data_IF_681772783522
#
_entry.id   IF_681772783522
#
_cell.length_a   1.000
_cell.length_b   1.000
_cell.length_c   1.000
_cell.angle_alpha   90.00
_cell.angle_beta   90.00
_cell.angle_gamma   90.00
#
_symmetry.space_group_name_H-M   'P 1'
#
loop_
_entity.id
_entity.type
_entity.pdbx_description
1 polymer ?
#
# COMPACT_ATOMS: atom_id res chain seq x y z
N UNK A 1 -4.97 -67.49 52.69
CA UNK A 1 -5.12 -67.02 51.61
C UNK A 1 -5.59 -65.44 51.95
N UNK A 2 -6.64 -65.11 52.34
CA UNK A 2 -7.21 -63.86 52.75
C UNK A 2 -6.23 -62.59 52.70
N UNK A 3 -5.21 -62.71 53.48
CA UNK A 3 -4.57 -61.77 54.15
C UNK A 3 -3.31 -61.49 52.87
N UNK A 4 -2.77 -62.36 52.39
CA UNK A 4 -1.95 -62.14 50.82
C UNK A 4 -2.91 -61.21 49.93
N UNK A 5 -4.18 -61.56 49.80
CA UNK A 5 -4.78 -60.99 48.29
C UNK A 5 -4.90 -59.64 49.08
N UNK A 6 -5.25 -59.26 50.39
CA UNK A 6 -5.30 -57.54 50.50
C UNK A 6 -4.44 -57.14 50.97
N UNK A 7 -3.11 -58.02 50.75
CA UNK A 7 -1.74 -57.16 50.50
C UNK A 7 -1.35 -56.66 49.13
N UNK A 8 -1.78 -57.52 47.87
CA UNK A 8 -1.58 -57.49 46.75
C UNK A 8 -2.55 -56.25 46.36
N UNK A 9 -3.57 -56.03 46.33
CA UNK A 9 -4.66 -55.27 46.01
C UNK A 9 -4.44 -53.79 46.65
N UNK A 10 -3.18 -53.67 48.17
CA UNK A 10 -3.14 -52.45 49.01
C UNK A 10 -1.83 -52.03 47.58
N UNK A 11 -1.10 -52.58 47.56
CA UNK A 11 0.11 -52.42 46.64
C UNK A 11 0.21 -51.94 45.47
N UNK A 12 -0.78 -52.60 44.52
CA UNK A 12 -1.47 -52.01 43.20
C UNK A 12 -2.21 -50.54 43.14
N UNK A 13 -2.81 -50.47 44.33
CA UNK A 13 -3.90 -49.15 44.61
C UNK A 13 -2.63 -48.12 44.51
N UNK A 14 -1.31 -48.62 45.55
CA UNK A 14 -0.54 -47.63 45.94
C UNK A 14 0.21 -47.24 44.96
N UNK A 15 0.55 -48.17 43.94
CA UNK A 15 1.28 -47.93 43.05
C UNK A 15 0.71 -47.14 41.70
N UNK A 16 -0.52 -47.27 41.37
CA UNK A 16 -1.60 -46.24 40.58
C UNK A 16 -1.91 -45.14 41.31
N UNK A 17 -1.73 -44.72 42.53
CA UNK A 17 -2.32 -43.91 43.11
C UNK A 17 -1.03 -42.88 42.72
N UNK A 18 0.63 -43.73 43.15
CA UNK A 18 1.88 -42.68 42.95
C UNK A 18 2.11 -42.07 41.47
N UNK A 19 1.96 -43.52 40.86
CA UNK A 19 2.06 -43.02 38.71
C UNK A 19 1.09 -41.68 38.56
N UNK A 20 -0.25 -41.68 39.32
CA UNK A 20 -1.34 -40.64 38.98
C UNK A 20 -0.60 -39.22 39.65
N UNK A 21 -0.58 -39.12 40.22
CA UNK A 21 0.59 -37.90 41.49
C UNK A 21 1.84 -37.45 40.20
N UNK A 22 2.92 -38.49 40.03
CA UNK A 22 3.76 -38.13 39.18
C UNK A 22 3.38 -37.56 37.73
N UNK A 23 1.55 -38.00 37.16
CA UNK A 23 1.68 -38.00 35.70
C UNK A 23 0.94 -36.40 36.01
N UNK A 24 0.46 -36.05 36.67
CA UNK A 24 -0.37 -34.73 36.87
C UNK A 24 0.60 -33.51 37.11
N UNK A 25 1.70 -34.23 38.08
CA UNK A 25 2.69 -32.86 38.28
C UNK A 25 4.00 -32.83 36.66
N UNK A 26 3.72 -33.87 35.97
CA UNK A 26 4.16 -33.23 34.49
C UNK A 26 3.76 -32.64 33.70
N UNK A 27 2.42 -32.99 33.75
CA UNK A 27 1.63 -31.95 32.11
C UNK A 27 1.54 -30.60 33.49
N UNK A 28 1.60 -30.26 34.73
CA UNK A 28 1.68 -28.55 35.36
C UNK A 28 3.14 -27.79 34.70
N UNK A 29 3.99 -29.03 34.88
CA UNK A 29 5.52 -28.47 34.48
C UNK A 29 5.35 -28.37 33.20
N UNK A 30 4.96 -29.09 32.06
CA UNK A 30 4.76 -28.90 30.93
C UNK A 30 4.08 -27.49 29.98
N UNK A 31 2.86 -27.09 30.94
CA UNK A 31 1.94 -25.97 30.32
C UNK A 31 2.88 -24.75 31.29
N UNK A 32 3.29 -24.95 32.44
CA UNK A 32 4.30 -23.78 32.64
C UNK A 32 5.76 -23.74 31.28
N UNK A 33 5.83 -24.52 31.04
CA UNK A 33 7.13 -24.32 30.18
C UNK A 33 6.87 -23.55 28.86
N UNK A 34 5.45 -24.28 28.38
CA UNK A 34 4.56 -23.44 27.74
C UNK A 34 4.19 -22.09 27.58
N UNK A 35 4.34 -21.74 29.03
CA UNK A 35 3.40 -20.62 29.41
C UNK A 35 4.79 -19.50 29.22
N UNK A 36 6.18 -20.18 29.91
CA UNK A 36 7.50 -19.40 29.74
C UNK A 36 7.99 -19.22 28.65
N UNK A 37 7.54 -20.15 27.35
CA UNK A 37 8.35 -19.83 26.31
C UNK A 37 7.22 -19.01 25.64
N UNK A 38 6.03 -18.88 25.84
CA UNK A 38 4.82 -17.80 25.49
C UNK A 38 5.82 -16.79 25.33
N UNK A 39 5.82 -16.25 26.87
CA UNK A 39 5.85 -14.66 27.67
C UNK A 39 7.86 -14.87 26.95
N UNK A 40 8.47 -15.64 26.90
CA UNK A 40 9.53 -15.34 26.18
C UNK A 40 9.80 -14.89 24.85
N UNK A 41 8.56 -15.46 23.94
CA UNK A 41 8.39 -15.02 22.52
C UNK A 41 8.07 -13.73 22.38
N UNK A 42 6.87 -13.39 23.45
CA UNK A 42 6.47 -11.77 23.01
C UNK A 42 7.53 -10.96 23.99
N UNK A 43 8.46 -11.67 25.34
CA UNK A 43 9.14 -10.70 25.56
C UNK A 43 10.32 -10.45 24.66
N UNK A 44 10.27 -11.43 23.56
CA UNK A 44 11.56 -11.00 22.48
C UNK A 44 11.04 -10.26 21.18
N UNK A 45 9.93 -10.16 21.17
CA UNK A 45 9.67 -9.20 19.96
C UNK A 45 9.15 -7.71 20.50
N UNK A 46 8.84 -7.57 21.76
CA UNK A 46 9.15 -6.41 21.96
C UNK A 46 10.27 -5.40 22.60
N UNK A 47 11.32 -5.89 22.55
CA UNK A 47 13.18 -5.25 22.55
C UNK A 47 13.56 -5.11 21.44
N UNK A 48 13.10 -5.67 20.40
CA UNK A 48 13.60 -4.94 18.81
C UNK A 48 13.44 -3.80 18.59
N UNK A 49 13.60 -2.94 19.13
CA UNK A 49 14.00 -1.26 19.21
C UNK A 49 14.24 -0.74 20.03
N UNK A 50 15.72 -1.06 19.93
CA UNK A 50 17.24 -0.27 20.53
C UNK A 50 17.00 1.11 19.85
N UNK A 51 16.92 2.63 20.21
CA UNK A 51 16.96 3.46 19.86
C UNK A 51 18.24 3.67 18.84
N UNK A 52 18.65 3.14 18.20
CA UNK A 52 19.59 3.83 17.34
C UNK A 52 20.07 4.38 17.06
N UNK A 53 21.17 5.54 17.93
CA UNK A 53 21.21 7.09 18.22
C UNK A 53 20.29 8.48 16.27
N UNK A 54 19.45 9.02 17.59
CA UNK A 54 19.34 10.51 16.67
C UNK A 54 20.28 11.21 15.68
N UNK A 55 20.82 10.29 14.95
CA UNK A 55 20.78 10.95 13.43
C UNK A 55 19.67 11.36 12.95
N UNK A 56 19.30 12.77 12.53
CA UNK A 56 18.79 13.20 11.46
C UNK A 56 18.76 12.64 10.32
N UNK A 57 18.02 11.03 10.06
CA UNK A 57 18.09 10.36 8.72
C UNK A 57 17.10 11.55 7.65
N UNK A 58 18.05 11.49 6.62
CA UNK A 58 17.46 12.55 5.27
C UNK A 58 16.23 11.92 5.16
N UNK A 59 15.40 12.30 5.04
CA UNK A 59 14.04 11.84 4.64
C UNK A 59 13.47 11.43 3.80
N UNK A 60 13.13 10.32 2.95
CA UNK A 60 12.69 9.67 1.61
C UNK A 60 11.48 10.80 1.23
N UNK A 61 12.28 11.35 -0.18
CA UNK A 61 11.27 12.17 -0.81
C UNK A 61 10.59 11.32 -1.87
N UNK A 62 9.06 11.63 -1.78
CA UNK A 62 7.83 10.56 -2.34
C UNK A 62 7.01 11.90 -2.97
N UNK A 63 6.76 11.42 -4.18
CA UNK A 63 5.77 12.44 -4.96
C UNK A 63 4.20 11.89 -4.28
N UNK A 64 3.97 10.80 -3.90
CA UNK A 64 2.83 9.96 -3.58
C UNK A 64 3.18 8.81 -2.32
N UNK A 65 2.16 9.13 -1.52
CA UNK A 65 1.75 8.50 -0.17
C UNK A 65 0.75 8.22 0.53
N UNK A 66 0.20 7.16 0.18
CA UNK A 66 -1.37 6.30 0.47
C UNK A 66 -0.96 5.22 1.62
N UNK A 67 -1.69 4.79 2.89
CA UNK A 67 -2.03 4.11 3.59
C UNK A 67 -2.91 3.33 2.69
N UNK A 68 -2.53 1.96 2.72
CA UNK A 68 -3.32 0.90 2.20
C UNK A 68 -3.65 0.07 3.37
N UNK A 69 -4.83 -0.89 3.52
CA UNK A 69 -5.23 -2.02 4.23
C UNK A 69 -5.43 -3.57 3.96
N UNK A 70 -4.42 -4.23 4.33
CA UNK A 70 -4.31 -5.56 3.81
C UNK A 70 -5.22 -6.44 5.11
N UNK A 71 -6.09 -7.01 4.45
CA UNK A 71 -6.79 -8.24 5.34
C UNK A 71 -6.18 -9.66 5.78
N UNK A 72 -5.79 -9.65 7.24
CA UNK A 72 -4.96 -11.01 7.69
C UNK A 72 -5.87 -11.37 8.16
N UNK A 73 -7.14 -12.44 7.75
CA UNK A 73 -7.99 -13.22 8.47
C UNK A 73 -8.43 -12.17 8.90
N UNK A 74 -9.10 -11.51 9.96
CA UNK A 74 -9.95 -10.88 10.47
C UNK A 74 -8.90 -9.78 11.19
N UNK A 75 -7.72 -9.51 10.88
CA UNK A 75 -7.06 -8.76 11.40
C UNK A 75 -6.57 -7.67 10.29
N UNK A 76 -6.47 -6.32 10.30
CA UNK A 76 -6.06 -5.12 9.77
C UNK A 76 -4.50 -5.32 9.66
N UNK A 77 -4.00 -4.75 8.48
CA UNK A 77 -2.70 -4.66 8.24
C UNK A 77 -2.42 -3.50 7.59
N UNK A 78 -1.80 -2.29 8.17
CA UNK A 78 -1.48 -1.68 7.63
C UNK A 78 -0.18 -1.38 7.32
N UNK A 79 -0.16 -0.83 5.56
CA UNK A 79 1.00 -0.49 4.95
C UNK A 79 1.08 0.98 4.43
N UNK A 80 2.41 1.43 4.04
CA UNK A 80 2.47 2.55 3.11
C UNK A 80 2.56 2.10 2.04
N UNK A 81 2.26 2.75 0.94
CA UNK A 81 2.29 2.64 -0.41
C UNK A 81 2.80 3.60 -0.86
N UNK A 82 4.02 3.88 -1.43
CA UNK A 82 4.35 5.28 -1.36
C UNK A 82 5.71 4.96 -2.92
N UNK A 83 5.64 6.24 -3.75
CA UNK A 83 6.71 6.41 -4.95
C UNK A 83 7.69 7.44 -4.88
N UNK A 84 8.60 7.07 -5.04
CA UNK A 84 9.65 7.95 -4.60
C UNK A 84 9.89 8.82 -5.66
N UNK A 85 10.86 10.04 -5.66
CA UNK A 85 10.98 11.19 -6.98
C UNK A 85 11.38 10.33 -7.80
N UNK A 86 10.78 10.42 -8.94
CA UNK A 86 11.37 9.75 -10.25
C UNK A 86 11.28 8.54 -10.32
N UNK A 87 10.78 7.41 -9.36
CA UNK A 87 10.78 5.99 -9.97
C UNK A 87 9.31 5.96 -10.77
N UNK A 88 9.43 4.93 -11.59
CA UNK A 88 8.33 4.62 -11.81
C UNK A 88 7.13 3.80 -11.06
N UNK A 89 7.66 2.61 -10.50
CA UNK A 89 6.65 1.87 -9.09
C UNK A 89 6.28 2.23 -8.31
N UNK A 90 5.33 1.97 -7.54
CA UNK A 90 5.46 2.02 -6.65
C UNK A 90 6.19 0.90 -5.42
N UNK A 91 6.49 1.18 -4.05
CA UNK A 91 7.11 0.69 -3.18
C UNK A 91 5.25 0.23 -2.24
N UNK A 92 5.94 -1.13 -1.46
CA UNK A 92 4.65 -0.98 0.10
C UNK A 92 6.03 -1.65 0.50
N UNK A 93 5.69 -0.88 2.24
CA UNK A 93 6.19 -1.01 3.14
C UNK A 93 5.87 0.32 4.41
N UNK A 94 6.76 -0.02 5.90
CA UNK A 94 6.52 1.12 6.65
C UNK A 94 5.10 0.46 7.02
N UNK A 95 5.28 -1.01 7.61
CA UNK A 95 4.11 -1.43 7.47
C UNK A 95 3.82 -1.66 9.06
N UNK A 96 2.83 -1.41 9.57
CA UNK A 96 2.07 -2.45 11.32
C UNK A 96 0.79 -2.71 11.49
N UNK A 97 0.29 -3.65 12.04
CA UNK A 97 -0.93 -3.82 12.82
C UNK A 97 -1.78 -2.47 12.84
N UNK A 98 -0.81 -1.94 13.63
CA UNK A 98 -1.26 -0.35 13.97
C UNK A 98 -1.06 0.66 13.26
N UNK A 99 -2.48 0.86 13.09
CA UNK A 99 -2.78 2.29 12.17
C UNK A 99 -1.61 3.56 12.75
N UNK A 100 -2.13 4.09 13.94
CA UNK A 100 -1.31 5.24 14.00
C UNK A 100 0.64 4.73 14.06
N UNK A 101 0.93 3.59 14.52
CA UNK A 101 2.58 3.07 14.09
C UNK A 101 3.15 3.48 12.33
N UNK A 102 1.69 3.04 11.36
CA UNK A 102 2.23 2.79 10.41
C UNK A 102 1.80 4.53 9.80
N UNK A 103 1.45 5.47 10.75
CA UNK A 103 1.12 6.85 10.05
C UNK A 103 2.29 7.58 10.66
N UNK A 104 2.69 7.21 11.67
CA UNK A 104 4.62 7.40 12.66
C UNK A 104 5.00 7.50 11.91
N UNK A 105 5.53 6.14 11.25
CA UNK A 105 6.58 6.13 10.24
C UNK A 105 6.33 7.34 8.72
N UNK A 106 4.87 7.26 8.38
CA UNK A 106 4.57 8.07 7.14
C UNK A 106 5.07 9.97 7.70
N UNK A 107 5.03 10.12 9.25
CA UNK A 107 5.98 11.20 9.18
C UNK A 107 7.22 11.71 9.54
N UNK A 108 7.63 10.16 9.73
CA UNK A 108 9.22 10.38 10.32
C UNK A 108 10.08 10.15 9.16
N UNK A 109 9.95 9.03 8.29
CA UNK A 109 10.66 8.66 7.34
C UNK A 109 10.38 9.23 5.85
N UNK A 110 9.28 9.82 5.96
CA UNK A 110 8.92 10.36 4.51
C UNK A 110 8.50 12.11 4.63
N UNK A 111 8.91 12.70 3.49
CA UNK A 111 8.26 14.26 2.50
C UNK A 111 7.99 14.25 1.57
N UNK A 112 6.66 14.83 1.74
CA UNK A 112 6.21 14.75 0.45
C UNK A 112 6.44 15.82 -0.54
N UNK A 113 7.02 15.82 -1.42
CA UNK A 113 6.83 16.65 -2.63
C UNK A 113 5.65 16.80 -3.23
N UNK A 114 5.73 18.20 -3.59
CA UNK A 114 4.74 18.30 -4.32
C UNK A 114 4.96 18.55 -5.63
N UNK A 115 4.59 17.20 -6.53
CA UNK A 115 5.12 17.97 -8.16
C UNK A 115 4.59 18.89 -8.81
N UNK A 116 4.41 19.38 -9.59
CA UNK A 116 3.84 20.32 -10.81
C UNK A 116 3.31 19.06 -11.04
N UNK A 117 1.91 19.61 -11.34
CA UNK A 117 1.24 18.74 -11.96
C UNK A 117 1.47 18.64 -13.66
N UNK A 118 1.31 17.94 -14.42
CA UNK A 118 1.45 18.12 -15.64
C UNK A 118 0.35 18.19 -16.26
N UNK A 119 -0.88 18.48 -15.91
CA UNK A 119 -2.16 18.99 -15.91
C UNK A 119 -1.88 20.67 -16.06
N UNK A 120 -1.93 21.19 -17.76
CA UNK A 120 -2.24 22.49 -17.45
C UNK A 120 -3.69 23.44 -18.16
N UNK A 121 -3.96 24.19 -16.92
CA UNK A 121 -5.47 25.09 -16.87
C UNK A 121 -5.73 25.30 -18.31
N UNK A 122 -6.38 25.35 -19.21
CA UNK A 122 -7.02 26.30 -20.75
C UNK A 122 -7.31 27.43 -20.13
N UNK A 123 -7.57 28.30 -19.03
CA UNK A 123 -7.21 29.41 -18.26
C UNK A 123 -5.98 29.86 -18.40
N UNK A 124 -4.85 29.19 -17.60
CA UNK A 124 -3.40 29.58 -17.72
C UNK A 124 -2.45 29.45 -19.39
N UNK A 125 -2.76 28.48 -19.95
CA UNK A 125 -2.33 28.13 -21.30
C UNK A 125 -3.36 27.38 -22.20
N UNK A 126 -3.29 27.71 -23.30
CA UNK A 126 -3.33 26.68 -24.38
C UNK A 126 -2.11 25.81 -24.90
N UNK A 127 -2.92 24.86 -25.90
CA UNK A 127 -1.29 24.37 -26.52
C UNK A 127 -0.84 25.51 -27.86
N UNK A 128 0.06 25.42 -28.76
CA UNK A 128 0.26 25.68 -29.57
C UNK A 128 0.07 25.27 -30.38
N UNK A 129 -0.05 26.30 -31.47
CA UNK A 129 -0.49 25.87 -33.16
C UNK A 129 0.31 24.53 -33.38
N UNK A 130 -0.68 23.60 -33.67
CA UNK A 130 -0.12 22.52 -33.78
C UNK A 130 0.97 22.45 -35.36
N UNK A 131 1.77 21.77 -35.88
CA UNK A 131 2.45 21.58 -37.03
C UNK A 131 1.61 20.68 -37.69
N UNK A 132 1.97 20.59 -39.11
CA UNK A 132 1.27 19.90 -39.94
C UNK A 132 1.56 18.43 -39.63
N UNK A 133 0.66 17.17 -39.58
CA UNK A 133 0.80 16.13 -39.07
C UNK A 133 0.95 14.98 -40.61
N UNK A 134 1.86 14.40 -39.93
CA UNK A 134 1.94 13.62 -41.66
C UNK A 134 1.01 12.13 -41.42
N UNK A 135 0.67 11.90 -40.12
CA UNK A 135 -0.51 10.83 -39.94
C UNK A 135 -1.78 11.15 -39.84
N UNK A 136 -1.85 12.45 -40.34
CA UNK A 136 -3.03 13.10 -40.75
C UNK A 136 -3.71 13.72 -41.67
N UNK A 137 -2.89 13.25 -42.56
CA UNK A 137 -2.70 13.24 -44.42
C UNK A 137 -2.59 14.96 -44.40
N UNK A 138 -1.45 15.22 -43.64
CA UNK A 138 -1.31 16.70 -43.73
C UNK A 138 -1.94 17.59 -43.20
N UNK A 139 -2.86 17.65 -41.59
CA UNK A 139 -3.66 18.26 -41.42
C UNK A 139 -2.45 18.39 -40.08
N UNK A 140 -3.23 20.06 -39.50
CA UNK A 140 -2.44 20.29 -38.70
C UNK A 140 -3.38 20.13 -37.38
N UNK A 141 -2.81 19.12 -36.59
CA UNK A 141 -3.52 18.62 -35.58
C UNK A 141 -2.53 17.79 -34.76
N UNK A 142 -2.75 18.13 -33.30
CA UNK A 142 -1.93 17.47 -32.46
C UNK A 142 -3.07 16.51 -31.30
N UNK A 143 -2.79 15.78 -30.79
CA UNK A 143 -3.12 15.23 -29.79
C UNK A 143 -2.55 15.23 -28.03
N UNK A 144 -3.91 15.40 -27.28
CA UNK A 144 -3.62 16.04 -26.42
C UNK A 144 -4.40 14.92 -25.43
N UNK A 145 -4.01 14.91 -23.99
CA UNK A 145 -4.73 14.08 -23.04
C UNK A 145 -5.62 15.73 -22.32
N UNK A 146 -6.79 15.17 -22.37
CA UNK A 146 -8.00 16.39 -21.93
C UNK A 146 -8.61 15.87 -20.68
N UNK A 147 -8.85 16.74 -19.89
CA UNK A 147 -10.38 16.88 -19.28
C UNK A 147 -11.23 18.11 -19.24
N UNK A 148 -12.71 17.60 -19.84
CA UNK A 148 -13.78 18.39 -19.42
C UNK A 148 -14.54 19.23 -18.40
N UNK A 149 -15.26 19.74 -18.37
CA UNK A 149 -16.36 20.75 -17.26
C UNK A 149 -17.53 19.45 -17.04
N UNK A 150 -17.33 19.04 -18.22
CA UNK A 150 -18.45 17.54 -17.91
C UNK A 150 -17.91 16.04 -18.55
N UNK A 151 -18.70 15.71 -18.54
CA UNK A 151 -18.13 13.99 -18.99
C UNK A 151 -18.99 14.10 -20.80
N UNK A 152 -19.11 13.07 -21.15
CA UNK A 152 -20.14 13.00 -22.39
C UNK A 152 -21.51 13.71 -22.25
N UNK A 153 -21.97 13.62 -20.94
CA UNK A 153 -23.33 13.65 -20.14
C UNK A 153 -22.98 14.64 -19.12
N UNK A 154 -23.48 15.89 -18.68
CA UNK A 154 -23.78 16.35 -17.86
C UNK A 154 -23.64 15.45 -16.05
N UNK A 155 -23.77 14.47 -16.22
CA UNK A 155 -23.86 13.36 -14.80
C UNK A 155 -23.22 12.38 -15.11
N UNK A 156 -22.53 12.05 -16.32
CA UNK A 156 -20.98 11.46 -16.51
C UNK A 156 -19.93 12.41 -15.47
N UNK A 157 -19.58 10.94 -15.13
CA UNK A 157 -17.79 11.08 -14.61
C UNK A 157 -17.26 11.39 -15.06
N UNK A 158 -16.33 12.55 -14.93
CA UNK A 158 -15.07 13.18 -15.57
C UNK A 158 -14.20 12.35 -16.00
N UNK A 159 -13.73 11.80 -16.60
CA UNK A 159 -12.45 10.50 -16.73
C UNK A 159 -11.61 11.57 -18.24
N UNK A 160 -9.98 12.00 -17.73
CA UNK A 160 -9.46 12.08 -18.62
C UNK A 160 -9.85 11.22 -20.17
N UNK A 161 -9.64 11.84 -21.28
CA UNK A 161 -9.80 11.10 -22.60
C UNK A 161 -8.71 12.11 -23.51
N UNK A 162 -8.42 11.52 -25.02
CA UNK A 162 -8.08 11.94 -25.97
C UNK A 162 -8.94 13.07 -26.61
N UNK A 163 -7.80 14.16 -27.12
CA UNK A 163 -9.12 14.98 -28.32
C UNK A 163 -7.53 15.94 -29.13
N UNK A 164 -8.76 15.93 -29.99
CA UNK A 164 -7.29 17.03 -31.21
C UNK A 164 -7.56 18.21 -31.22
N UNK A 165 -6.17 18.83 -31.27
CA UNK A 165 -6.18 20.61 -31.03
C UNK A 165 -6.18 20.68 -32.28
N UNK A 166 -7.10 22.02 -32.73
CA UNK A 166 -6.91 22.00 -34.54
C UNK A 166 -5.97 23.47 -34.60
N UNK A 167 -5.26 23.73 -33.44
CA UNK A 167 -4.93 25.66 -33.10
C UNK A 167 -5.99 26.60 -32.94
N UNK A 168 -7.04 26.10 -32.80
CA UNK A 168 -8.48 27.02 -32.41
C UNK A 168 -9.10 26.55 -31.15
N UNK A 169 -9.89 24.94 -30.92
CA UNK A 169 -10.62 24.65 -30.10
C UNK A 169 -10.04 23.09 -30.24
N UNK A 170 -10.46 22.11 -28.72
CA UNK A 170 -10.50 20.85 -28.70
C UNK A 170 -11.50 20.75 -28.91
N UNK A 171 -11.48 18.98 -30.75
CA UNK A 171 -12.31 18.34 -30.86
C UNK A 171 -12.26 16.79 -30.12
N UNK A 172 -13.60 16.07 -30.15
CA UNK A 172 -12.87 14.62 -30.47
C UNK A 172 -13.51 14.44 -31.68
N UNK A 173 -13.18 15.12 -32.79
CA UNK A 173 -13.77 14.81 -34.61
C UNK A 173 -15.03 14.78 -34.61
N UNK A 174 -15.79 14.79 -33.77
CA UNK A 174 -17.16 14.94 -33.87
C UNK A 174 -17.91 16.47 -33.40
N UNK A 175 -17.68 16.89 -32.26
CA UNK A 175 -17.83 18.26 -31.42
C UNK A 175 -16.53 18.89 -31.02
N UNK A 176 -17.36 20.27 -30.45
CA UNK A 176 -15.98 20.92 -29.70
C UNK A 176 -16.15 20.65 -28.59
N UNK A 177 -15.16 20.49 -27.37
CA UNK A 177 -15.61 20.27 -26.22
C UNK A 177 -15.18 21.29 -25.60
N UNK A 178 -15.93 21.18 -24.59
CA UNK A 178 -15.72 22.28 -23.31
C UNK A 178 -14.68 21.82 -22.06
N UNK A 179 -12.90 21.66 -22.82
CA UNK A 179 -12.03 21.54 -22.06
C UNK A 179 -11.54 22.38 -21.19
N UNK A 180 -11.13 21.54 -19.79
CA UNK A 180 -10.53 22.62 -18.90
C UNK A 180 -9.47 22.78 -18.48
N UNK A 181 -8.67 21.12 -18.45
CA UNK A 181 -7.47 21.37 -18.30
C UNK A 181 -6.69 19.98 -19.48
N UNK A 182 -5.70 20.23 -19.52
CA UNK A 182 -5.19 19.46 -20.51
C UNK A 182 -3.70 19.48 -20.14
N UNK A 183 -3.10 17.77 -21.02
CA UNK A 183 -1.44 17.98 -21.23
C UNK A 183 -0.81 16.70 -22.08
N UNK A 184 0.12 16.99 -22.71
CA UNK A 184 0.74 16.03 -23.69
C UNK A 184 0.79 14.65 -23.07
N UNK A 185 0.68 13.82 -24.47
CA UNK A 185 0.55 12.28 -24.17
C UNK A 185 1.79 12.02 -23.77
N UNK A 186 1.41 10.91 -22.55
CA UNK A 186 2.75 10.74 -21.84
C UNK A 186 4.00 9.27 -22.66
N UNK A 187 4.66 9.13 -22.51
CA UNK A 187 5.99 8.66 -23.17
C UNK A 187 5.49 7.46 -24.19
N UNK A 188 4.71 6.56 -23.11
CA UNK A 188 4.49 5.59 -23.95
C UNK A 188 3.36 5.54 -25.25
N UNK A 189 2.96 6.83 -25.13
CA UNK A 189 1.93 7.31 -26.34
C UNK A 189 2.41 8.11 -27.18
N UNK A 190 3.16 8.85 -26.94
CA UNK A 190 4.14 9.90 -27.99
C UNK A 190 4.71 8.95 -28.69
N UNK A 191 4.48 9.81 -30.36
CA UNK A 191 4.93 9.12 -31.66
C UNK A 191 6.63 9.15 -31.31
N UNK A 192 7.14 7.99 -32.21
CA UNK A 192 8.68 7.87 -32.28
C UNK A 192 8.53 8.63 -33.42
N UNK A 193 9.46 9.76 -33.20
CA UNK A 193 10.26 10.22 -34.37
C UNK A 193 11.25 9.28 -34.65
N UNK A 194 10.70 8.70 -36.12
CA UNK A 194 11.63 7.89 -37.08
C UNK A 194 13.04 8.64 -37.26
#
# INVERSE_FOLDING_TARGET
MKIIIFIIIACTLFVAWSLCIVGASADEQLEMIYAKDLERKENGMNNTYAPTENKEQEKIKVESIDTIVTMHGDKPYYENKYREVGDKCYHIGYSSYYLDVALEYRKKYFEVVERESDWIPCSERIPEEPKENPVFDGKCLEVYLVTTKYGSSDQDKVYPFRAFWNGINFTDGCRILDVIAWMSLPEPYKEKTE
#
